data_IF_021290588988
#
_entry.id   IF_021290588988
#
_cell.length_a   1.000
_cell.length_b   1.000
_cell.length_c   1.000
_cell.angle_alpha   90.00
_cell.angle_beta   90.00
_cell.angle_gamma   90.00
#
_symmetry.space_group_name_H-M   'P 1'
#
loop_
_entity.id
_entity.type
_entity.pdbx_description
1 polymer ?
#
# COMPACT_ATOMS: atom_id res chain seq x y z
N UNK A 1 -11.04 13.60 -5.08
CA UNK A 1 -10.76 11.94 -4.96
C UNK A 1 -9.28 12.47 -4.26
N UNK A 2 -8.99 11.91 -2.97
CA UNK A 2 -7.80 12.00 -2.53
C UNK A 2 -7.21 10.56 -3.23
N UNK A 3 -5.36 11.16 -3.50
CA UNK A 3 -4.69 10.16 -3.55
C UNK A 3 -3.40 9.61 -2.71
N UNK A 4 -2.97 8.64 -1.91
CA UNK A 4 -1.96 8.51 -1.02
C UNK A 4 -1.35 7.48 -1.60
N UNK A 5 0.10 8.27 -1.93
CA UNK A 5 1.43 7.09 -2.59
C UNK A 5 1.97 6.49 -0.96
N UNK A 6 2.45 4.97 -1.09
CA UNK A 6 3.21 4.66 0.27
C UNK A 6 4.33 3.80 -0.57
N UNK A 7 5.56 4.53 0.14
CA UNK A 7 6.62 3.99 -0.13
C UNK A 7 7.13 2.76 1.06
N UNK A 8 7.77 1.83 0.72
CA UNK A 8 7.92 1.29 1.87
C UNK A 8 9.51 0.66 1.53
N UNK A 9 10.11 0.25 1.92
CA UNK A 9 12.00 -0.20 2.35
C UNK A 9 12.57 -1.61 2.70
N UNK A 10 11.24 -2.08 3.37
CA UNK A 10 11.75 -3.63 3.93
C UNK A 10 9.93 -4.01 4.41
N UNK A 11 10.07 -5.41 4.29
CA UNK A 11 8.89 -6.00 4.64
C UNK A 11 8.26 -6.21 6.01
N UNK A 12 9.15 -5.68 7.00
CA UNK A 12 8.61 -4.74 8.59
C UNK A 12 7.40 -3.60 8.02
N UNK A 13 8.00 -2.63 7.10
CA UNK A 13 7.69 -1.72 6.70
C UNK A 13 6.29 -1.75 5.62
N UNK A 14 6.52 -2.77 4.91
CA UNK A 14 5.06 -3.07 4.16
C UNK A 14 3.92 -3.78 5.14
N UNK A 15 4.38 -4.41 6.48
CA UNK A 15 3.09 -5.01 6.87
C UNK A 15 3.06 -4.13 7.53
N UNK A 16 3.52 -3.22 8.09
CA UNK A 16 2.98 -1.98 9.05
C UNK A 16 2.16 -0.94 8.36
N UNK A 17 2.45 -0.70 6.90
CA UNK A 17 1.79 0.16 6.22
C UNK A 17 0.35 0.09 5.64
N UNK A 18 0.57 -1.61 5.15
CA UNK A 18 -0.81 -2.31 5.17
C UNK A 18 -1.93 -2.28 5.88
N UNK A 19 -1.75 -2.28 7.67
CA UNK A 19 -2.57 -2.22 8.59
C UNK A 19 -2.94 -1.19 8.88
N UNK A 20 -2.53 0.37 8.36
CA UNK A 20 -2.72 1.47 8.61
C UNK A 20 -3.66 1.35 7.19
N UNK A 21 -3.27 1.03 6.02
CA UNK A 21 -4.31 1.10 4.83
C UNK A 21 -5.25 0.78 4.86
N UNK A 22 -5.39 -0.41 5.23
CA UNK A 22 -6.98 -1.45 5.53
C UNK A 22 -7.89 -0.86 6.22
N UNK A 23 -7.17 -0.61 7.79
CA UNK A 23 -7.83 0.61 8.68
C UNK A 23 -8.68 1.87 7.83
N UNK A 24 -7.33 2.41 7.13
CA UNK A 24 -8.12 3.61 6.06
C UNK A 24 -9.46 3.69 5.08
N UNK A 25 -8.68 2.23 3.86
CA UNK A 25 -9.96 1.96 3.21
C UNK A 25 -11.27 1.67 3.61
N UNK A 26 -11.21 1.02 4.95
CA UNK A 26 -12.42 1.03 5.51
C UNK A 26 -13.45 2.11 6.49
N UNK A 27 -12.31 3.45 6.24
CA UNK A 27 -12.80 4.14 6.91
C UNK A 27 -13.59 5.65 5.77
N UNK A 28 -12.88 5.25 4.85
CA UNK A 28 -12.69 6.30 3.51
C UNK A 28 -12.92 5.31 2.07
N UNK A 29 -13.65 4.99 1.85
CA UNK A 29 -13.52 4.44 0.17
C UNK A 29 -13.12 5.44 -0.95
N UNK A 30 -13.34 6.82 -0.71
CA UNK A 30 -12.85 7.71 -1.93
C UNK A 30 -11.34 8.18 -1.37
N UNK A 31 -10.27 7.23 -1.89
CA UNK A 31 -9.04 7.34 -1.48
C UNK A 31 -8.72 6.00 -2.50
N UNK A 32 -7.70 6.86 -3.81
CA UNK A 32 -7.09 5.78 -4.47
C UNK A 32 -5.39 5.80 -3.98
N UNK A 33 -4.91 4.44 -3.84
CA UNK A 33 -3.83 3.91 -3.58
C UNK A 33 -2.76 3.92 -4.85
N UNK A 34 -1.36 3.87 -4.74
CA UNK A 34 -0.32 3.47 -5.49
C UNK A 34 0.67 3.18 -4.74
N UNK A 35 1.85 2.55 -5.01
CA UNK A 35 2.90 2.40 -4.01
C UNK A 35 4.08 1.87 -4.80
N UNK A 36 5.11 1.55 -4.03
CA UNK A 36 6.34 0.81 -4.12
C UNK A 36 6.23 0.10 -2.75
N UNK A 37 5.90 -1.02 -3.05
CA UNK A 37 5.86 -2.12 -1.55
C UNK A 37 5.57 -3.24 -2.02
N UNK A 38 5.53 -4.12 -0.68
CA UNK A 38 5.68 -5.62 -0.75
C UNK A 38 4.25 -5.92 -0.96
N UNK A 39 4.15 -7.70 -0.36
CA UNK A 39 3.46 -8.53 -1.05
C UNK A 39 1.95 -7.80 0.43
N UNK A 40 3.05 -7.42 1.28
CA UNK A 40 1.10 -6.91 2.40
C UNK A 40 0.31 -5.82 1.25
N UNK A 41 0.73 -4.95 1.06
CA UNK A 41 0.62 -3.89 0.06
C UNK A 41 -0.22 -4.57 -0.92
N UNK A 42 0.45 -5.36 -1.95
CA UNK A 42 -0.27 -5.98 -2.92
C UNK A 42 -1.34 -7.18 -2.65
N UNK A 43 -1.28 -7.35 -1.50
CA UNK A 43 -2.48 -8.56 -1.34
C UNK A 43 -3.36 -7.81 -0.73
N UNK A 44 -4.03 -6.04 -0.53
CA UNK A 44 -4.73 -5.48 -0.45
C UNK A 44 -5.48 -5.37 -1.78
N UNK A 45 -4.79 -5.74 -2.86
CA UNK A 45 -5.20 -4.91 -4.39
C UNK A 45 -4.21 -3.36 -4.37
N UNK A 46 -3.35 -3.47 -3.74
CA UNK A 46 -2.89 -1.76 -3.51
C UNK A 46 -1.64 -1.59 -4.95
N UNK A 47 -1.09 -1.53 -5.97
CA UNK A 47 -0.78 -1.93 -6.96
C UNK A 47 1.04 -1.34 -7.30
N UNK A 48 1.86 -1.89 -6.77
CA UNK A 48 3.25 -1.56 -6.62
C UNK A 48 3.48 -0.78 -8.41
N UNK A 49 4.11 -0.12 -8.82
CA UNK A 49 4.94 0.94 -9.86
C UNK A 49 6.16 0.26 -10.13
N UNK A 50 6.27 -0.64 -9.23
CA UNK A 50 7.95 -1.31 -9.51
C UNK A 50 7.59 -2.67 -8.55
N UNK A 51 8.61 -3.60 -9.49
CA UNK A 51 8.83 -4.81 -9.03
C UNK A 51 9.82 -5.32 -8.75
N UNK A 52 10.06 -5.63 -7.10
CA UNK A 52 11.19 -5.33 -6.17
C UNK A 52 12.25 -6.69 -6.64
N UNK A 53 11.69 -7.33 -7.59
CA UNK A 53 12.29 -9.00 -8.84
C UNK A 53 13.66 -8.49 -9.18
N UNK A 54 14.01 -7.35 -9.27
CA UNK A 54 15.17 -6.54 -10.10
C UNK A 54 16.30 -6.28 -8.77
#
# INVERSE_FOLDING_TARGET
>A
MKKIFILTGEPSGDKLASKVVSKLQKKNSNIDYLCVGGFHLSSLGIKSIFDLKE
#
